data_IF_720505817959
#
_entry.id   IF_720505817959
#
_cell.length_a   1.000
_cell.length_b   1.000
_cell.length_c   1.000
_cell.angle_alpha   90.00
_cell.angle_beta   90.00
_cell.angle_gamma   90.00
#
_symmetry.space_group_name_H-M   'P 1'
#
loop_
_entity.id
_entity.type
_entity.pdbx_description
1 polymer ?
#
# COMPACT_ATOMS: atom_id res chain seq x y z
N UNK A 1 13.94 -5.56 9.53
CA UNK A 1 13.60 -4.59 8.14
C UNK A 1 13.17 -4.79 7.45
N UNK A 2 12.40 -4.02 7.24
CA UNK A 2 11.87 -4.57 5.23
C UNK A 2 12.96 -4.68 4.65
N UNK A 3 12.62 -5.61 3.44
CA UNK A 3 13.91 -6.29 2.69
C UNK A 3 14.35 -5.40 1.30
N UNK A 4 15.39 -4.72 1.08
CA UNK A 4 15.43 -4.27 0.01
C UNK A 4 14.10 -3.84 -1.45
N UNK A 5 14.55 -6.09 -1.60
CA UNK A 5 13.83 -6.61 -2.70
C UNK A 5 12.36 -5.76 -2.65
N UNK A 6 11.94 -5.93 -1.32
CA UNK A 6 10.57 -5.89 -0.91
C UNK A 6 10.12 -4.26 -1.23
N UNK A 7 10.86 -3.46 -0.50
CA UNK A 7 11.05 -1.87 -0.80
C UNK A 7 10.96 -1.74 -2.10
N UNK A 8 11.22 -2.17 -3.48
CA UNK A 8 10.95 -2.36 -4.65
C UNK A 8 9.75 -2.41 -5.47
N UNK A 9 9.10 -3.52 -4.67
CA UNK A 9 7.93 -4.02 -5.60
C UNK A 9 6.66 -3.27 -4.29
N UNK A 10 7.46 -2.37 -2.90
CA UNK A 10 5.96 -1.33 -2.67
C UNK A 10 6.17 -0.24 -3.61
N UNK A 11 5.09 -0.21 -4.66
CA UNK A 11 4.92 0.83 -5.48
C UNK A 11 3.21 1.21 -5.32
N UNK A 12 2.82 2.13 -5.77
CA UNK A 12 1.44 2.83 -6.25
C UNK A 12 0.94 1.67 -6.78
N UNK A 13 -0.41 1.29 -6.85
CA UNK A 13 -1.38 0.28 -6.83
C UNK A 13 -1.05 -1.38 -6.44
N UNK A 14 0.42 -1.63 -5.96
CA UNK A 14 0.41 -3.04 -5.23
C UNK A 14 -0.40 -3.03 -4.00
N UNK A 15 -1.08 -4.34 -4.10
CA UNK A 15 -2.10 -4.61 -2.88
C UNK A 15 -0.78 -5.34 -2.09
N UNK A 16 -0.59 -4.86 -0.42
CA UNK A 16 0.40 -5.42 0.41
C UNK A 16 -0.69 -5.73 1.64
N UNK A 17 -0.09 -6.27 2.68
CA UNK A 17 -0.36 -6.54 4.03
C UNK A 17 0.99 -6.34 5.15
N UNK A 18 0.42 -4.84 5.76
CA UNK A 18 1.67 -4.67 6.63
C UNK A 18 1.47 -4.97 7.91
N UNK A 19 2.39 -6.02 8.85
CA UNK A 19 2.23 -6.15 10.42
C UNK A 19 2.73 -5.50 11.24
N UNK A 20 2.15 -5.20 12.13
CA UNK A 20 2.54 -4.42 13.15
C UNK A 20 2.67 -4.76 14.42
N UNK A 21 3.42 -4.22 15.41
CA UNK A 21 3.60 -4.52 16.82
C UNK A 21 3.39 -6.10 17.04
N UNK A 22 4.40 -6.91 16.44
CA UNK A 22 5.30 -8.57 16.04
C UNK A 22 4.15 -8.87 15.77
N UNK A 23 3.37 -8.46 14.85
CA UNK A 23 2.35 -9.21 14.05
C UNK A 23 1.41 -9.32 14.42
N UNK A 24 0.80 -8.69 15.63
CA UNK A 24 -0.58 -8.72 16.20
C UNK A 24 -1.70 -7.67 15.60
N UNK A 25 -1.18 -7.02 15.06
CA UNK A 25 -1.68 -6.26 13.91
C UNK A 25 -1.70 -5.99 12.59
N UNK A 26 -2.78 -6.84 11.49
CA UNK A 26 -2.40 -6.26 10.43
C UNK A 26 -3.19 -5.35 9.43
N UNK A 27 -2.72 -4.90 8.61
CA UNK A 27 -3.79 -3.68 7.83
C UNK A 27 -3.10 -4.56 6.04
N UNK A 28 -4.45 -4.69 5.55
CA UNK A 28 -4.23 -5.00 4.19
C UNK A 28 -4.96 -3.55 3.29
N UNK A 29 -4.37 -3.48 2.26
CA UNK A 29 -4.94 -2.66 1.09
C UNK A 29 -4.13 -2.01 -0.01
N UNK A 30 -4.64 -1.20 -0.60
CA UNK A 30 -4.18 -0.62 -1.94
C UNK A 30 -3.04 -0.20 -1.37
N UNK A 31 -1.93 0.26 -2.04
CA UNK A 31 -1.07 1.83 -2.14
C UNK A 31 -1.17 2.67 -2.69
N UNK A 32 -1.85 3.64 -2.56
CA UNK A 32 -2.00 5.07 -3.23
C UNK A 32 -0.99 5.92 -3.44
N UNK A 33 -0.16 5.70 -2.73
CA UNK A 33 1.12 6.89 -2.61
C UNK A 33 2.42 5.87 -2.12
N UNK A 34 3.96 6.30 -2.40
CA UNK A 34 4.81 6.36 -1.89
C UNK A 34 5.40 7.82 -1.84
N UNK A 35 6.20 8.48 -0.69
CA UNK A 35 6.58 9.47 -0.75
C UNK A 35 8.11 9.46 -0.41
N UNK A 36 9.16 10.51 -0.76
CA UNK A 36 10.69 10.50 0.13
C UNK A 36 10.86 9.44 -0.77
N UNK A 37 10.69 8.63 -1.75
CA UNK A 37 11.88 7.61 -2.11
C UNK A 37 12.27 6.47 -1.17
N UNK A 38 13.65 6.59 -1.35
CA UNK A 38 15.09 5.73 -0.11
C UNK A 38 15.30 6.46 0.92
N UNK A 39 14.70 7.81 0.77
CA UNK A 39 15.28 8.52 2.39
C UNK A 39 14.42 8.23 3.48
N UNK A 40 15.10 8.49 5.17
CA UNK A 40 14.98 7.98 6.25
C UNK A 40 13.20 8.60 6.36
N UNK A 41 12.58 9.58 5.52
CA UNK A 41 10.90 10.05 5.91
C UNK A 41 10.19 9.36 4.71
N UNK A 42 10.64 8.26 4.58
CA UNK A 42 10.29 7.62 3.28
C UNK A 42 8.81 7.25 4.06
N UNK A 43 7.76 7.41 3.34
CA UNK A 43 6.21 6.81 3.51
C UNK A 43 5.06 6.30 2.36
N UNK A 44 4.50 5.21 2.99
CA UNK A 44 3.71 4.77 2.00
C UNK A 44 2.48 4.90 2.64
N UNK A 45 1.37 5.35 1.72
CA UNK A 45 -0.23 5.78 2.24
C UNK A 45 -0.53 4.00 1.66
N UNK A 46 -1.35 3.46 2.63
CA UNK A 46 -2.31 1.97 2.65
C UNK A 46 -3.95 3.01 2.48
N UNK A 47 -4.76 2.25 1.18
CA UNK A 47 -5.85 2.25 1.35
C UNK A 47 -7.10 0.81 1.36
N UNK A 48 -7.53 0.88 2.25
CA UNK A 48 -8.97 -0.32 2.41
C UNK A 48 -9.73 0.43 2.77
N UNK A 49 -11.34 -1.00 2.35
CA UNK A 49 -12.23 -0.49 3.01
C UNK A 49 -12.50 -1.26 4.40
N UNK A 50 -12.45 -1.31 5.41
CA UNK A 50 -13.08 -1.91 6.74
C UNK A 50 -14.37 -1.65 7.36
N UNK A 51 -15.05 -2.44 7.29
CA UNK A 51 -16.64 -2.46 7.45
C UNK A 51 -17.33 -1.60 7.08
N UNK A 52 -16.88 -1.44 5.45
CA UNK A 52 -17.81 -0.65 4.76
C UNK A 52 -17.16 0.94 4.14
N UNK A 53 -16.55 1.13 5.63
CA UNK A 53 -15.45 2.55 5.78
C UNK A 53 -14.08 2.73 4.65
N UNK A 54 -14.10 3.45 4.06
CA UNK A 54 -12.48 4.02 3.34
C UNK A 54 -11.36 4.27 4.68
N UNK A 55 -10.95 3.36 5.08
CA UNK A 55 -9.80 3.84 5.84
C UNK A 55 -8.57 3.88 5.15
N UNK A 56 -7.81 4.95 5.19
CA UNK A 56 -6.02 4.89 4.98
C UNK A 56 -5.31 5.08 6.01
N UNK A 57 -4.53 4.45 6.16
CA UNK A 57 -2.84 4.50 6.96
C UNK A 57 -1.76 4.84 6.29
N UNK A 58 -0.78 5.84 7.10
CA UNK A 58 0.49 6.56 6.43
C UNK A 58 1.54 4.97 7.43
N UNK A 59 2.65 4.83 6.68
CA UNK A 59 3.54 3.59 7.27
C UNK A 59 4.84 4.66 6.81
N UNK A 60 5.59 4.75 8.10
CA UNK A 60 6.89 5.41 7.85
C UNK A 60 7.28 3.64 7.51
N UNK A 61 8.41 3.77 6.30
CA UNK A 61 9.08 2.93 5.71
C UNK A 61 9.97 2.24 6.43
N UNK A 62 10.79 2.76 7.26
CA UNK A 62 11.80 2.61 8.12
C UNK A 62 11.56 2.42 9.42
N UNK A 63 9.66 2.26 9.74
CA UNK A 63 9.59 2.11 11.34
C UNK A 63 9.94 0.51 11.67
N UNK A 64 10.68 0.78 13.15
CA UNK A 64 10.69 -0.57 13.88
C UNK A 64 9.58 -1.22 13.93
N UNK A 65 8.24 -0.56 14.28
CA UNK A 65 6.94 -1.06 14.68
C UNK A 65 6.75 -1.92 13.67
N UNK A 66 7.19 -2.06 12.17
CA UNK A 66 6.59 -2.73 11.11
C UNK A 66 7.73 -4.05 11.25
N UNK A 67 6.95 -4.88 11.97
CA UNK A 67 7.69 -6.27 11.64
C UNK A 67 7.95 -7.12 10.18
N UNK A 68 6.80 -7.04 9.56
CA UNK A 68 6.86 -7.76 8.16
C UNK A 68 5.86 -6.95 6.87
N UNK A 69 6.13 -6.94 5.65
CA UNK A 69 4.87 -6.36 4.65
C UNK A 69 5.19 -7.72 4.12
N UNK A 70 3.62 -7.77 3.57
CA UNK A 70 3.68 -9.18 2.31
C UNK A 70 2.91 -8.21 1.14
N UNK A 71 3.77 -8.84 -0.07
CA UNK A 71 3.33 -8.20 -1.41
C UNK A 71 1.91 -9.26 -2.03
N UNK A 72 0.86 -8.95 -1.45
CA UNK A 72 -0.26 -9.99 -2.15
C UNK A 72 -0.58 -10.01 -3.67
N UNK A 73 -0.34 -8.68 -4.37
CA UNK A 73 -0.70 -8.37 -5.75
C UNK A 73 0.02 -7.30 -6.17
N UNK A 74 0.89 -7.56 -7.88
CA UNK A 74 1.34 -6.83 -8.24
C UNK A 74 0.18 -5.57 -9.35
N UNK A 75 0.10 -4.60 -9.58
CA UNK A 75 -0.21 -3.83 -10.12
C UNK A 75 0.04 -3.92 -11.84
N UNK A 76 -0.81 -3.85 -13.10
CA UNK A 76 -0.44 -3.33 -14.29
C UNK A 76 0.27 -2.51 -14.20
N UNK A 77 1.16 -1.82 -15.49
CA UNK A 77 1.98 -0.47 -15.90
C UNK A 77 1.23 0.57 -15.45
N UNK A 78 1.16 1.40 -14.60
CA UNK A 78 0.17 2.31 -13.97
C UNK A 78 1.47 3.66 -14.79
N UNK A 79 0.87 4.94 -14.96
CA UNK A 79 1.50 5.77 -15.23
C UNK A 79 1.28 6.86 -14.06
N UNK A 80 0.67 7.17 -13.10
CA UNK A 80 0.74 8.25 -12.01
C UNK A 80 0.97 7.67 -10.83
N UNK A 81 2.01 8.20 -10.25
CA UNK A 81 2.78 8.20 -9.53
C UNK A 81 1.83 8.27 -8.14
N UNK A 82 0.67 8.40 -7.61
CA UNK A 82 -0.35 8.75 -7.03
C UNK A 82 -1.58 8.71 -7.25
N UNK A 83 -2.34 7.55 -6.51
CA UNK A 83 -3.57 6.97 -6.99
C UNK A 83 -5.00 7.58 -6.28
N UNK A 84 -4.78 9.03 -5.80
CA UNK A 84 -5.85 9.33 -5.17
C UNK A 84 -7.41 9.50 -5.84
N UNK A 85 -7.20 9.14 -7.33
CA UNK A 85 -8.61 8.87 -8.11
C UNK A 85 -9.38 7.57 -7.30
N UNK A 86 -7.99 6.70 -6.90
CA UNK A 86 -9.14 5.46 -6.27
C UNK A 86 -10.05 5.77 -4.59
N UNK A 87 -10.56 6.59 -4.23
CA UNK A 87 -11.22 7.44 -3.69
C UNK A 87 -12.19 7.37 -3.75
N UNK A 88 -12.91 7.69 -4.93
CA UNK A 88 -14.06 7.97 -6.09
C UNK A 88 -14.61 7.62 -6.50
N UNK A 89 -13.81 5.99 -6.93
CA UNK A 89 -14.36 5.00 -8.21
C UNK A 89 -14.67 3.57 -7.67
N UNK A 90 -15.58 3.34 -7.98
CA UNK A 90 -16.21 1.57 -7.23
C UNK A 90 -14.68 0.95 -7.79
N UNK A 91 -15.15 -0.83 -6.96
CA UNK A 91 -13.92 -1.62 -6.75
C UNK A 91 -13.55 -1.70 -8.18
N UNK A 92 -14.76 -2.35 -8.89
CA UNK A 92 -14.85 -2.84 -10.78
C UNK A 92 -13.83 -1.67 -11.07
N UNK A 93 -13.90 -0.65 -11.16
CA UNK A 93 -12.99 0.31 -11.50
C UNK A 93 -11.50 0.32 -11.59
N UNK A 94 -11.43 0.35 -10.12
CA UNK A 94 -10.31 -0.24 -9.97
C UNK A 94 -9.28 -1.35 -10.33
N UNK A 95 -10.37 -2.30 -10.32
CA UNK A 95 -9.60 -3.48 -10.98
C UNK A 95 -9.54 -3.36 -12.55
N UNK A 96 -10.51 -2.78 -13.04
CA UNK A 96 -9.76 -2.79 -14.79
C UNK A 96 -9.15 -1.62 -14.79
N UNK A 97 -8.87 -0.57 -13.93
CA UNK A 97 -7.79 -0.22 -14.19
C UNK A 97 -6.04 -0.63 -13.87
N UNK A 98 -5.98 -0.78 -12.30
CA UNK A 98 -4.91 -1.52 -11.76
C UNK A 98 -4.39 -2.90 -12.00
N UNK A 99 -5.57 -3.60 -12.71
CA UNK A 99 -5.36 -5.22 -12.47
C UNK A 99 -5.35 -5.80 -11.01
N UNK A 100 -5.74 -4.80 -9.70
CA UNK A 100 -5.98 -5.21 -8.40
C UNK A 100 -7.18 -4.77 -7.74
N UNK A 101 -7.52 -5.63 -7.14
CA UNK A 101 -8.96 -5.27 -6.16
C UNK A 101 -8.23 -4.56 -4.60
N UNK A 102 -9.54 -3.73 -3.86
CA UNK A 102 -9.17 -3.07 -2.73
C UNK A 102 -9.43 -4.05 -2.01
#
# INVERSE_FOLDING_TARGET
MISEEILKKIRPGARVRVHEGKGKSMFEGLVIARKHGSERGATVTIRAIVAGVGVEKVYPIHAPTISKVDILSSPKKIHRSKLYFVRTISGSRIRQKLGVSL
#
